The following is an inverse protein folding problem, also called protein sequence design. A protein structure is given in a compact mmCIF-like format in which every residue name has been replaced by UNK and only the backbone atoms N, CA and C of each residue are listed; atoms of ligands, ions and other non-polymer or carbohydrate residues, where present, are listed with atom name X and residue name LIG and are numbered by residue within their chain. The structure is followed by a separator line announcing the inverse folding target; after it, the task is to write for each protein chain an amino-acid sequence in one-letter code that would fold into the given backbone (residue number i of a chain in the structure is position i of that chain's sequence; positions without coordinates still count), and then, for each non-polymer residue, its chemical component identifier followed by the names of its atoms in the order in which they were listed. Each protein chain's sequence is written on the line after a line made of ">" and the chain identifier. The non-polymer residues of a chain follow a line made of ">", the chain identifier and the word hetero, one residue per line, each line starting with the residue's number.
data_IF_752754212154
#
_entry.id   IF_752754212154
#
_cell.length_a   1.000
_cell.length_b   1.000
_cell.length_c   1.000
_cell.angle_alpha   90.00
_cell.angle_beta   90.00
_cell.angle_gamma   90.00
#
_symmetry.space_group_name_H-M   'P 1'
#
loop_
_entity.id
_entity.type
_entity.pdbx_description
1 polymer ?
#
# COMPACT_ATOMS: atom_id res chain seq x y z
N UNK A 1 -0.99 -9.98 13.24
CA UNK A 1 -0.52 -8.37 12.80
C UNK A 1 -1.30 -8.23 11.74
N UNK A 2 -1.39 -7.18 11.33
CA UNK A 2 -1.89 -6.43 10.39
C UNK A 2 -0.94 -5.87 9.70
N UNK A 3 -0.91 -6.32 8.24
CA UNK A 3 0.09 -6.31 7.06
C UNK A 3 -0.57 -4.61 6.75
N UNK A 4 0.49 -4.34 5.64
CA UNK A 4 0.19 -2.76 4.85
C UNK A 4 -1.39 -3.15 3.80
N UNK A 5 -0.85 -4.41 3.35
CA UNK A 5 -1.79 -4.72 2.49
C UNK A 5 -3.35 -4.74 2.96
N UNK A 6 -3.45 -5.79 4.13
CA UNK A 6 -4.78 -5.98 4.42
C UNK A 6 -5.15 -4.56 5.33
N UNK A 7 -4.52 -3.55 5.80
CA UNK A 7 -4.66 -1.93 5.93
C UNK A 7 -5.59 -1.37 5.16
N UNK A 8 -4.55 -1.07 3.82
CA UNK A 8 -4.70 -0.26 3.01
C UNK A 8 -6.22 -0.49 1.97
N UNK A 9 -6.40 -2.06 1.86
CA UNK A 9 -7.86 -2.60 1.57
C UNK A 9 -9.01 -2.12 2.09
N UNK A 10 -8.91 -1.26 3.26
CA UNK A 10 -9.83 -1.16 4.20
C UNK A 10 -10.51 0.19 2.96
N UNK A 11 -9.37 1.43 2.43
CA UNK A 11 -9.80 1.94 1.39
C UNK A 11 -10.40 1.75 0.15
N UNK A 12 -10.72 0.52 -0.14
CA UNK A 12 -11.18 0.44 -1.29
C UNK A 12 -12.51 1.17 -2.60
N UNK A 13 -13.06 1.24 -1.38
CA UNK A 13 -14.41 2.11 -2.26
C UNK A 13 -14.35 3.59 -1.54
N UNK A 14 -12.65 3.70 -1.68
CA UNK A 14 -12.91 5.78 -1.48
C UNK A 14 -12.30 6.28 -2.43
N UNK A 15 -13.43 7.10 -3.18
CA UNK A 15 -13.13 7.76 -4.75
C UNK A 15 -11.57 9.21 -4.18
N UNK A 16 -10.49 8.32 -3.63
CA UNK A 16 -9.29 9.21 -3.66
C UNK A 16 -8.13 8.23 -4.17
N UNK A 17 -7.10 8.92 -4.19
CA UNK A 17 -5.96 8.15 -5.10
C UNK A 17 -5.50 7.07 -4.28
N UNK A 18 -5.41 6.78 -3.19
CA UNK A 18 -5.56 5.87 -2.05
C UNK A 18 -6.75 4.51 -1.94
N UNK A 19 -7.64 4.88 -2.60
CA UNK A 19 -8.69 4.01 -3.03
C UNK A 19 -8.12 3.50 -3.92
N UNK A 20 -7.53 3.93 -5.30
CA UNK A 20 -7.58 3.66 -6.62
C UNK A 20 -6.23 2.80 -6.75
N UNK A 21 -4.95 2.99 -5.55
CA UNK A 21 -3.98 2.02 -5.20
C UNK A 21 -4.63 1.15 -4.83
N UNK A 22 -5.35 1.24 -3.41
CA UNK A 22 -6.14 -0.25 -3.18
C UNK A 22 -7.04 -1.19 -4.06
N UNK A 23 -8.00 -0.99 -5.36
CA UNK A 23 -8.18 -1.93 -5.88
C UNK A 23 -6.78 -2.56 -6.56
N UNK A 24 -5.77 -1.92 -7.35
CA UNK A 24 -4.76 -2.39 -7.82
C UNK A 24 -3.94 -3.18 -7.20
N UNK A 25 -4.10 -3.02 -5.84
CA UNK A 25 -2.89 -4.24 -4.73
C UNK A 25 -4.01 -5.54 -4.60
N UNK A 26 -5.81 -5.12 -4.90
CA UNK A 26 -6.85 -6.13 -4.77
C UNK A 26 -6.11 -7.21 -5.74
N UNK A 27 -6.53 -6.79 -6.55
CA UNK A 27 -6.08 -7.37 -7.77
C UNK A 27 -4.72 -8.36 -8.14
N UNK A 28 -3.72 -7.49 -7.18
CA UNK A 28 -2.16 -8.26 -7.26
C UNK A 28 -2.11 -8.75 -6.25
N UNK A 29 -2.11 -10.42 -6.42
CA UNK A 29 -2.01 -11.76 -5.81
C UNK A 29 -0.79 -11.71 -5.27
N UNK A 30 -0.02 -11.06 -5.62
CA UNK A 30 1.25 -11.13 -5.22
C UNK A 30 2.03 -10.16 -4.39
N UNK A 31 1.45 -9.17 -4.37
CA UNK A 31 1.18 -7.93 -3.75
C UNK A 31 2.03 -8.40 -2.16
N UNK A 32 3.36 -8.06 -1.85
CA UNK A 32 3.77 -7.78 -0.09
C UNK A 32 2.56 -8.06 0.62
N UNK A 33 2.28 -9.85 1.34
CA UNK A 33 1.89 -9.26 2.83
C UNK A 33 2.26 -9.26 3.76
N UNK A 34 2.88 -8.45 3.68
CA UNK A 34 4.26 -7.78 5.39
C UNK A 34 3.74 -6.62 5.60
N UNK A 35 4.01 -6.10 6.64
CA UNK A 35 4.10 -4.45 7.66
C UNK A 35 5.82 -4.35 7.01
N UNK A 36 6.22 -4.62 6.33
CA UNK A 36 8.15 -4.19 5.97
C UNK A 36 7.57 -3.02 4.92
N UNK A 37 8.49 -2.27 5.30
CA UNK A 37 8.28 -1.03 4.46
C UNK A 37 9.46 -1.49 3.12
N UNK A 38 10.75 -1.80 3.43
CA UNK A 38 11.44 -1.65 2.63
C UNK A 38 11.56 -3.19 1.56
N UNK A 39 10.34 -4.01 2.02
CA UNK A 39 10.06 -5.26 0.93
C UNK A 39 9.16 -4.90 0.30
N UNK A 40 8.32 -3.89 0.61
CA UNK A 40 7.26 -3.16 -0.74
C UNK A 40 7.77 -2.15 -1.12
N UNK A 41 8.42 -1.40 -0.41
CA UNK A 41 8.90 -0.28 -1.66
C UNK A 41 10.45 -1.00 -2.46
N UNK A 42 11.06 -1.94 -2.73
CA UNK A 42 11.25 -2.88 -3.25
C UNK A 42 11.04 -3.91 -4.34
N UNK A 43 9.73 -4.40 -4.03
CA UNK A 43 8.95 -5.31 -4.57
C UNK A 43 8.31 -3.58 -5.71
N UNK A 44 7.45 -2.69 -5.20
CA UNK A 44 6.67 -1.83 -6.16
C UNK A 44 7.79 -0.60 -7.07
N UNK A 45 9.44 -0.64 -6.59
CA UNK A 45 10.48 -0.66 -7.93
C UNK A 45 10.80 -1.53 -8.56
N UNK A 46 11.18 -2.99 -8.12
CA UNK A 46 11.03 -3.93 -9.22
C UNK A 46 10.01 -3.93 -10.22
N UNK A 47 9.01 -3.74 -9.86
CA UNK A 47 7.71 -3.78 -10.42
C UNK A 47 7.79 -2.70 -11.70
N UNK A 48 8.74 -1.69 -11.20
CA UNK A 48 8.77 -0.15 -12.01
C UNK A 48 7.28 0.68 -12.32
N UNK A 49 6.58 0.70 -10.75
CA UNK A 49 5.39 1.51 -10.48
C UNK A 49 5.40 2.88 -10.76
N UNK A 50 4.83 3.44 -11.52
CA UNK A 50 4.43 4.96 -11.85
C UNK A 50 5.09 5.95 -10.37
N UNK A 51 5.46 6.98 -10.78
CA UNK A 51 6.03 7.70 -9.47
C UNK A 51 4.53 8.28 -8.38
N UNK A 52 3.33 8.78 -9.14
CA UNK A 52 2.53 8.55 -8.41
C UNK A 52 1.80 7.75 -7.68
N UNK A 53 2.03 6.04 -8.12
CA UNK A 53 1.93 5.29 -7.22
C UNK A 53 2.87 5.22 -5.94
N UNK A 54 3.90 5.32 -6.44
CA UNK A 54 5.09 5.44 -5.51
C UNK A 54 4.63 6.73 -4.36
N UNK A 55 4.18 7.69 -4.49
CA UNK A 55 4.08 8.88 -3.93
C UNK A 55 2.70 8.52 -3.23
N UNK A 56 1.89 7.76 -3.32
CA UNK A 56 0.69 7.45 -2.93
C UNK A 56 1.09 6.48 -1.89
N UNK A 57 1.87 5.48 -2.15
CA UNK A 57 2.28 4.46 -1.34
C UNK A 57 3.25 5.15 0.09
N UNK A 58 3.92 5.78 -0.13
CA UNK A 58 4.69 6.55 0.70
C UNK A 58 4.14 7.29 1.86
N UNK A 59 2.89 7.81 1.34
CA UNK A 59 1.77 8.98 2.09
C UNK A 59 1.17 7.72 2.81
N UNK A 60 0.66 6.81 2.59
CA UNK A 60 -0.45 5.85 3.03
C UNK A 60 0.49 4.74 4.10
N UNK A 61 1.40 4.31 3.74
CA UNK A 61 2.63 3.74 4.71
C UNK A 61 2.25 4.55 5.83
N UNK A 62 2.72 6.04 5.72
CA UNK A 62 2.67 6.57 6.82
C UNK A 62 1.51 6.65 8.09
N UNK A 63 0.47 6.78 7.08
CA UNK A 63 -0.80 6.78 7.67
C UNK A 63 -0.85 5.31 8.76
N UNK A 64 -0.80 4.00 8.05
CA UNK A 64 -0.53 2.77 8.46
C UNK A 64 0.11 2.91 9.62
N UNK A 65 1.21 3.04 9.53
CA UNK A 65 2.47 3.16 11.21
C UNK A 65 1.62 3.97 12.01
N UNK A 66 1.23 5.26 11.34
CA UNK A 66 0.66 6.11 13.00
C UNK A 66 -0.65 5.49 13.29
N UNK A 67 -1.35 4.50 12.39
CA UNK A 67 -2.25 4.34 12.94
C UNK A 67 -2.12 2.74 13.75
N UNK A 68 -1.19 2.29 14.12
CA UNK A 68 -0.66 0.71 14.29
C UNK A 68 0.75 0.89 15.32
N UNK A 69 0.66 2.10 15.80
CA UNK A 69 1.05 2.28 16.75
C UNK A 69 0.33 2.58 18.49
N UNK A 70 -0.55 2.67 18.40
CA UNK A 70 -1.67 2.64 19.61
C UNK A 70 -1.87 1.15 20.19
#
# INVERSE_FOLDING_TARGET
>A
MLTYKAWLLKFIDVDLPIGDIAKDVALDKDFPNTKDYDSIFEYLTTAGSADSFMRVFEYSYKMYYESTQK
#
